data_IF_815352955189
#
_entry.id   IF_815352955189
#
_cell.length_a   1.000
_cell.length_b   1.000
_cell.length_c   1.000
_cell.angle_alpha   90.00
_cell.angle_beta   90.00
_cell.angle_gamma   90.00
#
_symmetry.space_group_name_H-M   'P 1'
#
loop_
_entity.id
_entity.type
_entity.pdbx_description
1 polymer ?
#
# COMPACT_ATOMS: atom_id res chain seq x y z
N UNK A 1 -25.51 -114.63 22.64
CA UNK A 1 -24.48 -113.91 21.84
C UNK A 1 -25.07 -113.00 21.56
N UNK A 2 -24.59 -111.58 21.34
CA UNK A 2 -23.20 -110.48 22.34
C UNK A 2 -23.99 -109.10 23.00
N UNK A 3 -22.71 -109.40 23.71
CA UNK A 3 -23.11 -108.04 24.59
C UNK A 3 -22.23 -106.97 24.09
N UNK A 4 -22.86 -105.89 23.18
CA UNK A 4 -22.54 -104.93 22.35
C UNK A 4 -20.88 -104.42 23.13
N UNK A 5 -20.02 -104.17 23.34
CA UNK A 5 -19.21 -103.43 23.65
C UNK A 5 -19.29 -101.88 23.50
N UNK A 6 -19.52 -100.64 24.53
CA UNK A 6 -19.37 -99.30 24.25
C UNK A 6 -18.31 -99.24 23.74
N UNK A 7 -17.55 -97.96 22.84
CA UNK A 7 -16.77 -98.01 22.58
C UNK A 7 -16.65 -96.56 23.78
N UNK A 8 -14.90 -96.79 24.26
CA UNK A 8 -14.63 -95.34 25.25
C UNK A 8 -14.65 -94.28 24.79
N UNK A 9 -15.43 -93.33 25.50
CA UNK A 9 -15.42 -92.21 25.23
C UNK A 9 -14.04 -91.83 25.65
N UNK A 10 -13.35 -90.92 24.19
CA UNK A 10 -12.10 -90.55 24.53
C UNK A 10 -12.88 -88.69 24.58
N UNK A 11 -12.25 -88.12 25.58
CA UNK A 11 -12.74 -86.72 25.54
C UNK A 11 -11.62 -86.05 24.31
N UNK A 12 -12.13 -85.48 23.19
CA UNK A 12 -11.42 -84.79 22.68
C UNK A 12 -11.25 -83.38 23.08
N UNK A 13 -9.46 -82.93 22.97
CA UNK A 13 -9.15 -81.71 23.38
C UNK A 13 -9.51 -80.63 22.66
N UNK A 14 -10.67 -79.20 23.42
CA UNK A 14 -11.27 -78.16 23.05
C UNK A 14 -10.44 -77.83 22.30
N UNK A 15 -11.17 -77.67 20.46
CA UNK A 15 -10.59 -76.29 20.00
C UNK A 15 -10.57 -75.00 19.82
N UNK A 16 -9.54 -74.74 19.95
CA UNK A 16 -8.85 -73.53 20.09
C UNK A 16 -9.27 -72.09 19.35
N UNK A 17 -10.75 -72.02 19.37
CA UNK A 17 -11.49 -70.73 18.64
C UNK A 17 -10.39 -69.65 19.47
N UNK A 18 -9.52 -69.30 18.27
CA UNK A 18 -9.02 -68.09 18.13
C UNK A 18 -9.85 -67.25 18.84
N UNK A 19 -10.12 -66.22 19.82
CA UNK A 19 -10.40 -65.30 20.80
C UNK A 19 -10.05 -63.97 19.45
N UNK A 20 -10.83 -63.32 18.89
CA UNK A 20 -11.49 -62.09 18.15
C UNK A 20 -10.91 -61.07 19.12
N UNK A 21 -9.56 -61.19 19.09
CA UNK A 21 -9.11 -59.54 19.35
C UNK A 21 -9.73 -58.32 19.24
N UNK A 22 -10.67 -58.06 20.18
CA UNK A 22 -11.50 -57.00 20.35
C UNK A 22 -10.59 -55.61 19.96
N UNK A 23 -10.57 -55.36 18.92
CA UNK A 23 -9.85 -53.71 18.42
C UNK A 23 -10.36 -53.03 19.64
N UNK A 24 -9.09 -51.77 20.27
CA UNK A 24 -9.59 -50.73 21.18
C UNK A 24 -10.13 -49.99 20.01
N UNK A 25 -11.63 -50.09 20.47
CA UNK A 25 -12.60 -48.79 19.98
C UNK A 25 -11.46 -47.20 20.26
N UNK A 26 -10.80 -46.71 19.40
CA UNK A 26 -10.39 -45.71 19.59
C UNK A 26 -11.24 -44.04 20.16
N UNK A 27 -11.22 -44.36 21.55
CA UNK A 27 -11.98 -43.04 22.02
C UNK A 27 -11.56 -41.97 21.45
N UNK A 28 -12.66 -41.16 20.56
CA UNK A 28 -12.76 -40.05 20.08
C UNK A 28 -12.90 -39.25 21.57
N UNK A 29 -11.64 -38.08 21.33
CA UNK A 29 -11.46 -37.49 22.40
C UNK A 29 -11.88 -36.11 22.14
N UNK A 30 -13.10 -35.88 22.72
CA UNK A 30 -14.01 -34.83 22.54
C UNK A 30 -13.36 -33.89 22.83
N UNK A 31 -13.53 -32.86 22.14
CA UNK A 31 -12.92 -31.27 22.65
C UNK A 31 -13.69 -30.88 24.25
N UNK A 32 -12.67 -30.99 25.09
CA UNK A 32 -13.00 -30.42 26.54
C UNK A 32 -13.61 -29.03 26.27
N UNK A 33 -15.09 -28.46 27.38
CA UNK A 33 -15.56 -26.90 26.97
C UNK A 33 -14.51 -25.95 27.79
N UNK A 34 -13.05 -26.01 28.12
CA UNK A 34 -12.13 -25.25 28.42
C UNK A 34 -11.37 -25.23 27.01
N UNK A 35 -11.30 -26.30 26.21
CA UNK A 35 -10.87 -25.84 24.37
C UNK A 35 -11.53 -25.27 23.59
N UNK A 36 -12.72 -25.55 23.96
CA UNK A 36 -14.12 -25.17 22.85
C UNK A 36 -13.87 -23.16 23.78
N UNK A 37 -13.86 -22.77 24.76
CA UNK A 37 -13.68 -21.61 25.05
C UNK A 37 -12.74 -20.92 24.54
N UNK A 38 -11.51 -21.58 24.63
CA UNK A 38 -10.24 -21.05 24.27
C UNK A 38 -9.95 -20.80 22.80
N UNK A 39 -10.70 -21.81 22.00
CA UNK A 39 -11.25 -21.62 20.44
C UNK A 39 -12.22 -20.21 20.67
N UNK A 40 -12.90 -20.15 21.34
CA UNK A 40 -14.33 -18.98 20.95
C UNK A 40 -13.81 -17.37 21.44
N UNK A 41 -12.03 -17.57 22.11
CA UNK A 41 -11.60 -16.71 22.75
C UNK A 41 -10.62 -16.73 21.40
N UNK A 42 -9.54 -16.82 21.19
CA UNK A 42 -9.41 -17.20 19.93
C UNK A 42 -9.68 -16.29 18.59
N UNK A 43 -10.61 -16.90 18.19
CA UNK A 43 -11.55 -16.36 17.32
C UNK A 43 -11.76 -14.86 16.84
N UNK A 44 -12.10 -14.33 18.50
CA UNK A 44 -12.69 -13.25 18.51
C UNK A 44 -11.65 -12.10 18.81
N UNK A 45 -10.01 -12.53 19.51
CA UNK A 45 -9.35 -11.75 19.22
C UNK A 45 -8.34 -11.82 17.92
N UNK A 46 -8.97 -12.82 17.11
CA UNK A 46 -8.49 -12.59 15.51
C UNK A 46 -9.60 -11.60 14.42
N UNK A 47 -10.92 -11.47 15.05
CA UNK A 47 -11.60 -10.93 14.56
C UNK A 47 -11.45 -8.99 14.92
N UNK A 48 -11.41 -9.11 16.36
CA UNK A 48 -10.75 -7.78 16.81
C UNK A 48 -9.42 -7.14 16.21
N UNK A 49 -8.12 -8.05 16.05
CA UNK A 49 -7.43 -7.86 15.26
C UNK A 49 -7.25 -7.46 13.99
N UNK A 50 -8.37 -8.36 13.17
CA UNK A 50 -8.77 -7.93 12.02
C UNK A 50 -9.33 -6.26 11.64
N UNK A 51 -9.97 -6.10 12.77
CA UNK A 51 -11.09 -4.81 12.91
C UNK A 51 -9.88 -3.17 12.93
N UNK A 52 -9.02 -3.61 13.82
CA UNK A 52 -8.02 -3.07 14.27
C UNK A 52 -6.71 -2.63 13.14
N UNK A 53 -6.55 -3.60 12.51
CA UNK A 53 -6.02 -3.37 11.01
C UNK A 53 -6.55 -2.37 10.01
N UNK A 54 -8.17 -2.70 10.33
CA UNK A 54 -8.50 -1.61 9.10
C UNK A 54 -8.76 -0.37 10.10
N UNK A 55 -9.03 -0.04 11.08
CA UNK A 55 -9.03 1.45 11.46
C UNK A 55 -7.24 1.67 11.30
N UNK A 56 -6.33 1.18 11.64
CA UNK A 56 -4.79 1.90 11.51
C UNK A 56 -4.39 2.21 9.46
N UNK A 57 -5.54 1.66 8.88
CA UNK A 57 -5.39 1.90 7.60
C UNK A 57 -5.97 3.66 7.15
N UNK A 58 -7.44 3.74 8.12
CA UNK A 58 -7.94 4.87 8.07
C UNK A 58 -7.00 6.14 8.12
N UNK A 59 -6.55 5.88 9.39
CA UNK A 59 -5.79 6.75 9.88
C UNK A 59 -4.34 7.24 8.75
N UNK A 60 -4.19 6.23 8.05
CA UNK A 60 -3.17 6.10 6.77
C UNK A 60 -3.48 7.07 5.83
N UNK A 61 -4.81 7.06 5.79
CA UNK A 61 -5.10 7.85 4.10
C UNK A 61 -5.24 9.10 4.69
N UNK A 62 -5.64 9.66 5.83
CA UNK A 62 -5.93 11.10 6.16
C UNK A 62 -4.44 11.51 6.40
N UNK A 63 -3.01 10.46 6.78
CA UNK A 63 -1.86 11.32 6.13
C UNK A 63 -1.27 11.83 5.05
N UNK A 64 -1.83 10.54 3.91
CA UNK A 64 -1.32 10.41 2.47
C UNK A 64 -1.82 11.55 2.19
N UNK A 65 -3.52 11.72 2.20
CA UNK A 65 -4.11 13.22 1.56
C UNK A 65 -3.09 14.46 2.28
N UNK A 66 -2.86 14.77 3.65
CA UNK A 66 -1.85 15.47 3.90
C UNK A 66 -0.72 15.67 3.23
N UNK A 67 -0.02 14.57 3.35
CA UNK A 67 1.61 14.33 2.56
C UNK A 67 1.13 15.30 1.28
N UNK A 68 0.35 14.42 0.75
CA UNK A 68 -0.44 15.44 -1.08
C UNK A 68 -0.44 16.80 -1.52
N UNK A 69 -1.09 17.40 -0.08
CA UNK A 69 -1.26 18.75 -0.01
C UNK A 69 -0.67 19.37 0.26
N UNK A 70 0.70 19.04 1.11
CA UNK A 70 2.12 19.73 1.79
C UNK A 70 2.97 19.90 0.36
N UNK A 71 2.62 18.63 -0.54
CA UNK A 71 4.16 18.50 -1.56
C UNK A 71 3.21 19.85 -2.64
N UNK A 72 1.73 20.00 -2.88
CA UNK A 72 1.04 20.52 -3.63
C UNK A 72 1.37 21.99 -3.47
N UNK A 73 1.81 22.35 -1.90
CA UNK A 73 1.82 24.00 -1.76
C UNK A 73 3.68 24.27 -1.73
N UNK A 74 3.94 23.13 -1.31
CA UNK A 74 5.64 23.33 -1.93
C UNK A 74 5.81 23.72 -3.49
N UNK A 75 5.05 23.32 -3.95
CA UNK A 75 5.33 23.31 -5.97
C UNK A 75 4.91 24.64 -6.20
N UNK A 76 3.52 25.07 -5.71
CA UNK A 76 2.83 26.21 -5.35
C UNK A 76 3.86 27.48 -5.13
N UNK A 77 4.38 27.40 -4.00
CA UNK A 77 5.42 28.21 -3.34
C UNK A 77 6.55 28.28 -4.56
N UNK A 78 7.31 27.28 -4.49
CA UNK A 78 8.05 27.46 -5.75
C UNK A 78 8.29 28.04 -6.99
N UNK A 79 7.05 27.96 -7.74
CA UNK A 79 6.19 28.54 -8.22
C UNK A 79 6.50 29.77 -8.76
N UNK A 80 5.84 30.55 -7.49
CA UNK A 80 5.46 31.76 -7.19
C UNK A 80 7.17 32.32 -6.71
N UNK A 81 7.93 31.88 -6.38
CA UNK A 81 9.54 32.48 -6.09
C UNK A 81 10.30 32.60 -7.74
N UNK A 82 9.85 31.42 -8.64
CA UNK A 82 10.85 31.19 -9.56
C UNK A 82 9.52 32.60 -10.76
N UNK A 83 8.62 33.37 -10.76
CA UNK A 83 7.55 34.15 -11.16
C UNK A 83 8.63 35.42 -10.92
N UNK A 84 8.32 35.44 -9.33
CA UNK A 84 9.00 36.59 -8.96
C UNK A 84 10.71 36.87 -9.05
N UNK A 85 11.22 36.24 -9.11
CA UNK A 85 12.67 35.58 -9.18
C UNK A 85 12.78 36.23 -11.30
N UNK A 86 12.06 35.69 -11.65
CA UNK A 86 12.01 35.95 -13.36
C UNK A 86 11.50 37.44 -13.54
N UNK A 87 10.50 38.14 -12.97
CA UNK A 87 10.50 39.12 -12.71
C UNK A 87 11.14 40.14 -12.19
N UNK A 88 12.04 40.36 -11.19
CA UNK A 88 13.06 41.15 -10.51
C UNK A 88 14.43 40.63 -11.14
N UNK A 89 14.23 39.96 -12.28
CA UNK A 89 15.72 39.90 -13.62
C UNK A 89 15.26 40.61 -14.48
N UNK A 90 13.81 40.77 -14.86
CA UNK A 90 13.46 41.61 -16.62
C UNK A 90 13.01 43.13 -15.97
N UNK A 91 12.96 43.33 -14.53
CA UNK A 91 13.22 45.08 -14.42
C UNK A 91 14.75 45.53 -13.83
N UNK A 92 15.52 44.47 -13.17
CA UNK A 92 16.53 44.67 -13.41
C UNK A 92 17.83 44.66 -14.43
N UNK A 93 17.74 43.71 -15.27
CA UNK A 93 18.78 43.55 -16.79
C UNK A 93 18.36 44.71 -17.75
N UNK A 94 16.64 45.53 -17.91
CA UNK A 94 16.77 46.03 -18.90
C UNK A 94 17.18 47.67 -18.25
N UNK A 95 17.22 48.08 -16.99
CA UNK A 95 17.55 49.16 -16.68
C UNK A 95 18.68 49.50 -15.93
N UNK A 96 19.55 48.01 -16.08
CA UNK A 96 21.10 48.21 -15.65
C UNK A 96 21.89 47.89 -17.08
N UNK A 97 20.96 47.34 -18.48
CA UNK A 97 21.73 47.59 -19.81
C UNK A 97 21.14 49.18 -19.93
N UNK A 98 20.22 49.70 -19.64
CA UNK A 98 20.23 51.21 -20.34
C UNK A 98 21.34 52.30 -19.27
N UNK A 99 21.44 51.48 -18.01
CA UNK A 99 22.45 52.55 -17.14
C UNK A 99 23.99 52.26 -18.09
N UNK A 100 23.78 51.35 -18.24
CA UNK A 100 25.12 50.78 -18.93
C UNK A 100 25.67 51.80 -20.03
N UNK A 101 24.69 51.72 -21.25
CA UNK A 101 24.36 52.28 -22.51
C UNK A 101 24.50 53.79 -21.63
N UNK A 102 24.00 54.16 -21.16
CA UNK A 102 23.93 55.80 -20.97
C UNK A 102 25.21 56.44 -20.31
N UNK A 103 26.15 55.26 -19.96
CA UNK A 103 26.95 55.93 -18.62
C UNK A 103 28.70 56.14 -19.03
N UNK A 104 28.31 54.36 -20.07
CA UNK A 104 29.95 54.14 -20.50
C UNK A 104 29.50 53.84 -21.62
N UNK A 105 28.46 53.94 -22.68
CA UNK A 105 28.48 54.47 -24.10
C UNK A 105 28.20 55.14 -24.61
N UNK A 106 27.46 56.26 -23.90
CA UNK A 106 27.31 57.41 -23.92
C UNK A 106 25.45 57.67 -25.11
N UNK A 107 25.04 56.77 -24.88
CA UNK A 107 23.87 56.23 -25.81
C UNK A 107 22.93 56.71 -25.11
N UNK A 108 22.37 57.90 -26.14
CA UNK A 108 20.91 58.15 -25.63
C UNK A 108 19.73 58.08 -26.47
N UNK A 109 18.57 58.40 -26.21
CA UNK A 109 17.36 57.73 -26.52
C UNK A 109 17.30 58.88 -27.96
N UNK A 110 16.72 58.07 -29.60
CA UNK A 110 16.82 58.08 -30.62
C UNK A 110 15.70 59.61 -30.61
N UNK A 111 15.28 60.49 -31.40
CA UNK A 111 14.65 61.52 -31.66
C UNK A 111 14.02 61.09 -32.66
N UNK A 112 12.02 61.41 -32.33
CA UNK A 112 11.15 60.65 -33.10
C UNK A 112 11.40 60.42 -34.51
N UNK A 113 11.54 61.46 -34.89
CA UNK A 113 12.23 61.39 -36.60
C UNK A 113 13.67 60.36 -37.30
N UNK A 114 14.30 60.01 -35.82
CA UNK A 114 15.13 58.83 -36.45
C UNK A 114 14.48 57.47 -36.22
N UNK A 115 12.83 57.32 -35.48
CA UNK A 115 12.39 56.25 -35.62
C UNK A 115 12.11 55.46 -36.77
N UNK A 116 12.32 54.47 -37.50
CA UNK A 116 11.93 53.81 -39.20
C UNK A 116 10.91 52.72 -37.80
N UNK A 117 9.83 52.76 -38.21
CA UNK A 117 8.76 51.80 -37.68
C UNK A 117 8.67 50.57 -39.51
N UNK A 118 9.53 49.16 -39.30
CA UNK A 118 9.72 48.52 -40.28
C UNK A 118 8.38 47.77 -40.81
N UNK A 119 7.19 47.88 -39.94
CA UNK A 119 5.88 47.11 -40.25
C UNK A 119 4.95 48.01 -41.07
N UNK A 120 4.91 48.87 -41.77
CA UNK A 120 4.37 49.54 -42.99
C UNK A 120 4.94 49.83 -44.05
N UNK A 121 5.32 49.54 -45.04
CA UNK A 121 5.53 50.16 -46.40
C UNK A 121 5.38 48.65 -47.35
N UNK A 122 4.04 48.70 -48.22
CA UNK A 122 4.44 47.52 -49.03
C UNK A 122 4.88 48.64 -50.66
N UNK A 123 5.32 48.89 -51.22
CA UNK A 123 5.60 49.79 -52.22
C UNK A 123 4.90 48.81 -53.59
N UNK A 124 4.08 49.18 -53.98
CA UNK A 124 3.21 48.89 -54.98
C UNK A 124 3.50 50.51 -56.56
N UNK A 125 4.90 50.50 -56.78
CA UNK A 125 4.73 50.98 -57.94
C UNK A 125 5.66 50.11 -58.82
#
# INVERSE_FOLDING_TARGET
MLVARQPLYQPQPPLHTPKKKSQPKKKIVGVSDAEKRLILISVLVVALSSLGMVWRFASINDLQTRVNQLQKQVTLLEKENATLTIEQRRLSSPRQIETRANAELGMQWPAQEQIVNVLGVAPGH
#
